data_IF_529297281409
#
_entry.id   IF_529297281409
#
_cell.length_a   1.000
_cell.length_b   1.000
_cell.length_c   1.000
_cell.angle_alpha   90.00
_cell.angle_beta   90.00
_cell.angle_gamma   90.00
#
_symmetry.space_group_name_H-M   'P 1'
#
loop_
_entity.id
_entity.type
_entity.pdbx_description
1 polymer ?
2 non-polymer ?
3 water ?
#
# COMPACT_ATOMS: atom_id res chain seq x y z
N UNK A 2 -0.82 29.42 18.29
CA UNK A 2 -0.95 28.00 18.57
C UNK A 2 -2.41 27.61 18.77
N UNK A 3 -2.74 26.37 18.42
CA UNK A 3 -4.09 25.83 18.54
C UNK A 3 -4.01 24.52 19.31
N UNK A 4 -4.23 24.60 20.62
CA UNK A 4 -4.14 23.44 21.49
C UNK A 4 -5.51 23.13 22.09
N UNK A 5 -5.80 21.85 22.26
CA UNK A 5 -6.98 21.42 22.99
C UNK A 5 -6.65 20.57 24.21
N UNK A 6 -5.40 20.14 24.39
CA UNK A 6 -5.05 19.22 25.46
C UNK A 6 -4.72 20.00 26.73
N UNK A 7 -5.48 19.73 27.80
CA UNK A 7 -5.17 20.28 29.12
C UNK A 7 -5.91 19.44 30.15
N UNK A 8 -5.60 19.67 31.43
CA UNK A 8 -6.14 18.86 32.53
C UNK A 8 -7.51 19.39 32.97
N UNK A 9 -8.51 19.18 32.12
CA UNK A 9 -9.86 19.62 32.46
C UNK A 9 -10.63 18.59 33.28
N UNK A 10 -10.16 17.35 33.33
CA UNK A 10 -10.95 16.27 33.90
C UNK A 10 -10.73 16.16 35.40
N UNK A 11 -11.78 15.76 36.10
CA UNK A 11 -11.70 15.49 37.53
C UNK A 11 -12.61 14.33 37.84
N UNK A 12 -12.31 13.63 38.93
CA UNK A 12 -13.09 12.47 39.37
C UNK A 12 -13.66 12.79 40.74
N UNK A 13 -14.99 12.82 40.84
CA UNK A 13 -15.61 13.23 42.09
C UNK A 13 -15.56 12.12 43.16
N UNK A 14 -15.66 10.86 42.75
CA UNK A 14 -15.72 9.75 43.67
C UNK A 14 -14.53 8.83 43.57
N UNK A 15 -14.74 7.59 44.01
CA UNK A 15 -13.71 6.56 43.99
C UNK A 15 -13.73 5.81 42.65
N UNK A 16 -12.62 5.16 42.34
CA UNK A 16 -12.60 4.32 41.15
C UNK A 16 -13.08 2.92 41.52
N UNK A 17 -13.51 2.19 40.49
CA UNK A 17 -13.84 0.78 40.62
C UNK A 17 -12.68 -0.02 40.01
N UNK A 18 -12.23 -1.04 40.72
CA UNK A 18 -11.12 -1.86 40.28
C UNK A 18 -11.67 -3.08 39.56
N UNK A 19 -11.14 -3.36 38.36
CA UNK A 19 -11.49 -4.52 37.59
C UNK A 19 -10.22 -5.27 37.23
N UNK A 20 -10.38 -6.56 36.94
CA UNK A 20 -9.27 -7.39 36.49
C UNK A 20 -9.44 -7.66 35.00
N UNK A 21 -8.34 -7.55 34.25
CA UNK A 21 -8.36 -7.93 32.84
C UNK A 21 -8.71 -9.41 32.72
N UNK A 22 -9.40 -9.77 31.65
CA UNK A 22 -9.59 -11.17 31.32
C UNK A 22 -8.24 -11.82 31.08
N UNK A 23 -8.18 -13.14 31.33
CA UNK A 23 -6.91 -13.85 31.37
C UNK A 23 -6.13 -13.71 30.07
N UNK A 24 -6.84 -13.74 28.93
CA UNK A 24 -6.14 -13.69 27.64
C UNK A 24 -5.57 -12.30 27.36
N UNK A 25 -6.27 -11.24 27.79
CA UNK A 25 -5.69 -9.91 27.73
C UNK A 25 -4.52 -9.79 28.70
N UNK A 26 -4.67 -10.33 29.91
CA UNK A 26 -3.53 -10.39 30.82
C UNK A 26 -2.39 -11.17 30.19
N UNK A 27 -2.71 -12.26 29.47
CA UNK A 27 -1.67 -13.04 28.79
C UNK A 27 -0.87 -12.17 27.84
N UNK A 28 -1.54 -11.40 26.99
CA UNK A 28 -0.83 -10.57 26.02
C UNK A 28 -0.08 -9.44 26.70
N UNK A 29 -0.65 -8.88 27.79
CA UNK A 29 0.06 -7.84 28.54
C UNK A 29 1.32 -8.39 29.19
N UNK A 30 1.28 -9.66 29.65
CA UNK A 30 2.48 -10.28 30.22
C UNK A 30 3.55 -10.50 29.14
N UNK A 31 3.14 -10.89 27.94
CA UNK A 31 4.09 -10.97 26.83
C UNK A 31 4.75 -9.62 26.59
N UNK A 32 3.96 -8.53 26.60
CA UNK A 32 4.51 -7.20 26.34
C UNK A 32 5.53 -6.82 27.41
N UNK A 33 5.22 -7.09 28.68
CA UNK A 33 6.13 -6.71 29.75
C UNK A 33 7.45 -7.47 29.68
N UNK A 34 7.42 -8.70 29.18
CA UNK A 34 8.59 -9.56 29.17
C UNK A 34 9.42 -9.44 27.88
N UNK A 35 8.87 -8.83 26.84
CA UNK A 35 9.46 -8.90 25.51
C UNK A 35 10.45 -7.77 25.27
N UNK A 36 11.27 -7.95 24.23
CA UNK A 36 12.27 -6.99 23.80
C UNK A 36 11.85 -6.48 22.43
N UNK A 37 11.32 -5.27 22.40
CA UNK A 37 10.92 -4.62 21.15
C UNK A 37 11.99 -3.61 20.76
N UNK A 38 12.44 -3.67 19.51
CA UNK A 38 13.37 -2.70 18.97
C UNK A 38 12.69 -1.58 18.18
N UNK A 39 11.41 -1.74 17.86
CA UNK A 39 10.71 -0.71 17.10
C UNK A 39 9.59 -0.09 17.94
N UNK A 40 9.96 0.54 19.05
CA UNK A 40 8.94 1.01 19.98
C UNK A 40 8.18 2.22 19.46
N UNK A 41 8.69 2.94 18.47
CA UNK A 41 8.04 4.15 17.98
C UNK A 41 6.69 3.88 17.34
N UNK A 42 6.38 2.62 17.02
CA UNK A 42 5.17 2.31 16.27
C UNK A 42 3.88 2.58 17.04
N UNK A 43 3.93 2.76 18.37
CA UNK A 43 2.70 3.07 19.09
C UNK A 43 2.05 4.35 18.60
N UNK A 44 2.85 5.28 18.09
CA UNK A 44 2.30 6.58 17.68
C UNK A 44 1.41 6.41 16.45
N UNK A 45 1.88 5.66 15.45
CA UNK A 45 1.08 5.50 14.23
C UNK A 45 -0.21 4.73 14.52
N UNK A 46 -0.16 3.81 15.49
CA UNK A 46 -1.35 3.05 15.87
C UNK A 46 -2.39 3.96 16.54
N UNK A 47 -1.94 4.79 17.48
CA UNK A 47 -2.86 5.72 18.13
C UNK A 47 -3.46 6.71 17.13
N UNK A 48 -2.64 7.23 16.22
CA UNK A 48 -3.16 8.20 15.24
C UNK A 48 -4.17 7.53 14.31
N UNK A 49 -3.89 6.30 13.90
CA UNK A 49 -4.83 5.54 13.07
C UNK A 49 -6.16 5.34 13.79
N UNK A 50 -6.11 4.95 15.06
CA UNK A 50 -7.35 4.77 15.81
C UNK A 50 -8.11 6.08 15.96
N UNK A 51 -7.39 7.18 16.23
CA UNK A 51 -8.02 8.49 16.31
C UNK A 51 -8.72 8.85 15.01
N UNK A 52 -8.04 8.61 13.88
CA UNK A 52 -8.64 8.85 12.57
C UNK A 52 -9.91 8.02 12.40
N UNK A 53 -9.86 6.73 12.78
CA UNK A 53 -11.04 5.88 12.67
C UNK A 53 -12.21 6.42 13.49
N UNK A 54 -11.91 6.93 14.70
CA UNK A 54 -12.96 7.44 15.57
C UNK A 54 -13.58 8.72 15.00
N UNK A 55 -12.75 9.56 14.40
CA UNK A 55 -13.27 10.76 13.75
C UNK A 55 -14.10 10.41 12.52
N UNK A 56 -13.65 9.43 11.73
CA UNK A 56 -14.43 9.06 10.56
C UNK A 56 -15.78 8.48 10.96
N UNK A 57 -15.81 7.69 12.04
CA UNK A 57 -17.06 7.14 12.52
C UNK A 57 -18.03 8.26 12.90
N UNK A 58 -17.54 9.25 13.65
CA UNK A 58 -18.39 10.37 14.04
C UNK A 58 -18.86 11.15 12.82
N UNK A 59 -17.93 11.50 11.92
CA UNK A 59 -18.28 12.33 10.77
C UNK A 59 -19.34 11.64 9.92
N UNK A 60 -19.17 10.35 9.64
CA UNK A 60 -20.15 9.65 8.82
C UNK A 60 -21.51 9.60 9.50
N UNK A 61 -21.54 9.41 10.82
CA UNK A 61 -22.80 9.36 11.54
C UNK A 61 -23.50 10.72 11.49
N UNK A 62 -22.77 11.80 11.76
CA UNK A 62 -23.38 13.13 11.75
C UNK A 62 -23.90 13.50 10.37
N UNK A 63 -23.14 13.18 9.31
CA UNK A 63 -23.60 13.47 7.95
C UNK A 63 -24.80 12.61 7.59
N UNK A 64 -24.86 11.37 8.08
CA UNK A 64 -26.02 10.53 7.82
C UNK A 64 -27.28 11.13 8.44
N UNK A 65 -27.15 11.73 9.61
CA UNK A 65 -28.22 12.55 10.17
C UNK A 65 -28.13 13.93 9.55
N UNK A 66 -28.86 14.90 10.08
CA UNK A 66 -28.81 16.24 9.49
C UNK A 66 -27.99 17.20 10.32
N UNK A 67 -26.99 16.67 11.03
CA UNK A 67 -26.37 17.43 12.11
C UNK A 67 -25.13 18.18 11.63
N UNK A 68 -24.91 19.34 12.24
CA UNK A 68 -23.73 20.13 11.97
C UNK A 68 -22.48 19.39 12.43
N UNK A 69 -21.38 19.70 11.78
CA UNK A 69 -20.13 19.04 12.08
C UNK A 69 -19.32 19.89 13.04
N UNK A 70 -18.84 19.30 14.14
CA UNK A 70 -17.99 20.03 15.08
C UNK A 70 -16.56 20.04 14.56
N UNK A 71 -15.67 20.60 15.36
CA UNK A 71 -14.25 20.56 15.02
C UNK A 71 -13.74 19.12 15.15
N UNK A 72 -13.15 18.60 14.07
CA UNK A 72 -12.71 17.22 14.00
C UNK A 72 -11.20 17.20 13.81
N UNK A 73 -10.47 16.92 14.88
CA UNK A 73 -9.02 17.11 14.89
C UNK A 73 -8.37 16.05 15.76
N UNK A 74 -7.09 15.81 15.47
CA UNK A 74 -6.21 14.95 16.26
C UNK A 74 -5.10 15.82 16.82
N UNK A 75 -4.87 15.70 18.12
CA UNK A 75 -3.83 16.46 18.79
C UNK A 75 -2.86 15.55 19.52
N UNK A 76 -1.58 15.87 19.41
CA UNK A 76 -0.53 15.25 20.20
C UNK A 76 0.11 16.31 21.07
N UNK A 77 0.49 15.93 22.29
CA UNK A 77 1.20 16.83 23.18
C UNK A 77 2.33 16.05 23.86
N UNK A 78 3.52 16.62 23.86
CA UNK A 78 4.62 16.06 24.63
C UNK A 78 4.85 16.91 25.88
N UNK A 79 5.28 16.26 26.95
CA UNK A 79 5.65 16.99 28.17
C UNK A 79 6.91 16.31 28.72
N UNK A 80 8.05 16.96 28.50
CA UNK A 80 9.32 16.39 28.93
C UNK A 80 9.47 16.43 30.45
N UNK A 81 8.90 17.44 31.10
CA UNK A 81 9.02 17.54 32.56
C UNK A 81 8.27 16.41 33.25
N UNK A 82 7.09 16.06 32.73
CA UNK A 82 6.30 14.97 33.29
C UNK A 82 6.57 13.63 32.63
N UNK A 83 7.35 13.60 31.55
CA UNK A 83 7.63 12.37 30.83
C UNK A 83 6.39 11.74 30.24
N UNK A 84 5.57 12.54 29.57
CA UNK A 84 4.34 12.05 28.99
C UNK A 84 4.28 12.37 27.51
N UNK A 85 3.53 11.55 26.79
CA UNK A 85 3.02 11.84 25.46
C UNK A 85 1.52 11.59 25.50
N UNK A 86 0.76 12.52 24.95
CA UNK A 86 -0.70 12.46 24.98
C UNK A 86 -1.24 12.60 23.57
N UNK A 87 -2.28 11.83 23.26
CA UNK A 87 -3.07 12.02 22.05
C UNK A 87 -4.51 12.29 22.45
N UNK A 88 -5.15 13.22 21.76
CA UNK A 88 -6.56 13.49 21.97
C UNK A 88 -7.21 13.72 20.62
N UNK A 89 -8.38 13.15 20.42
CA UNK A 89 -9.18 13.46 19.25
C UNK A 89 -10.60 13.76 19.65
N UNK A 90 -11.30 14.49 18.78
CA UNK A 90 -12.66 14.91 19.00
C UNK A 90 -13.66 14.01 18.28
N UNK A 91 -13.36 12.72 18.17
CA UNK A 91 -14.22 11.78 17.48
C UNK A 91 -15.29 11.15 18.36
N UNK A 92 -15.72 9.96 17.95
CA UNK A 92 -16.92 9.34 18.50
C UNK A 92 -16.76 8.88 19.95
N UNK A 93 -15.54 8.66 20.41
CA UNK A 93 -15.33 8.27 21.79
C UNK A 93 -15.74 6.84 22.05
N UNK A 94 -15.64 6.45 23.31
CA UNK A 94 -16.02 5.12 23.76
C UNK A 94 -17.01 5.22 24.90
N UNK A 95 -17.96 4.29 24.93
CA UNK A 95 -18.87 4.19 26.07
C UNK A 95 -18.15 3.52 27.24
N UNK A 96 -18.77 3.59 28.42
CA UNK A 96 -18.19 2.90 29.56
C UNK A 96 -18.10 1.41 29.31
N UNK A 97 -19.13 0.84 28.67
CA UNK A 97 -19.12 -0.59 28.35
C UNK A 97 -17.93 -0.94 27.47
N UNK A 98 -17.60 -0.09 26.48
CA UNK A 98 -16.48 -0.38 25.61
C UNK A 98 -15.15 -0.27 26.35
N UNK A 99 -15.02 0.70 27.26
CA UNK A 99 -13.81 0.81 28.06
C UNK A 99 -13.61 -0.42 28.92
N UNK A 100 -14.69 -0.93 29.51
CA UNK A 100 -14.58 -2.03 30.47
C UNK A 100 -14.36 -3.36 29.76
N UNK A 101 -15.06 -3.61 28.66
CA UNK A 101 -15.07 -4.94 28.07
C UNK A 101 -14.21 -5.07 26.83
N UNK A 102 -14.08 -4.01 26.02
CA UNK A 102 -13.55 -4.18 24.67
C UNK A 102 -12.02 -4.05 24.63
N UNK A 103 -11.45 -3.12 25.40
CA UNK A 103 -10.04 -2.77 25.28
C UNK A 103 -9.15 -4.01 25.35
N UNK A 104 -8.33 -4.18 24.31
CA UNK A 104 -7.45 -5.32 24.20
C UNK A 104 -7.89 -6.36 23.18
N UNK A 105 -9.12 -6.26 22.65
CA UNK A 105 -9.67 -7.31 21.80
C UNK A 105 -10.35 -6.80 20.53
N UNK A 106 -10.16 -5.52 20.18
CA UNK A 106 -10.86 -4.92 19.05
C UNK A 106 -10.00 -5.00 17.79
N UNK A 107 -10.63 -5.23 16.65
CA UNK A 107 -9.92 -5.33 15.38
C UNK A 107 -9.93 -4.00 14.64
N UNK A 108 -8.98 -3.83 13.73
CA UNK A 108 -8.88 -2.60 12.95
C UNK A 108 -9.27 -2.84 11.49
N UNK A 109 -8.82 -3.97 10.95
CA UNK A 109 -9.13 -4.31 9.56
C UNK A 109 -8.91 -3.13 8.64
N UNK A 132 -5.80 -7.14 16.33
CA UNK A 132 -6.51 -6.83 17.56
C UNK A 132 -5.74 -6.06 18.59
N UNK A 133 -6.42 -5.12 19.23
CA UNK A 133 -5.82 -4.30 20.26
C UNK A 133 -4.85 -3.25 19.78
N UNK A 134 -4.98 -2.83 18.52
CA UNK A 134 -4.08 -1.80 18.01
C UNK A 134 -4.12 -0.58 18.92
N UNK A 135 -2.94 -0.01 19.20
CA UNK A 135 -2.83 1.07 20.15
C UNK A 135 -2.83 0.65 21.60
N UNK A 136 -3.33 -0.54 21.92
CA UNK A 136 -3.44 -0.96 23.32
C UNK A 136 -2.13 -1.62 23.78
N UNK A 137 -1.76 -2.73 23.15
CA UNK A 137 -0.51 -3.40 23.54
C UNK A 137 0.70 -2.53 23.26
N UNK A 138 0.67 -1.76 22.16
CA UNK A 138 1.83 -0.92 21.85
C UNK A 138 1.98 0.23 22.84
N UNK A 139 0.87 0.72 23.41
CA UNK A 139 0.97 1.74 24.46
C UNK A 139 1.68 1.17 25.68
N UNK A 140 1.33 -0.05 26.10
CA UNK A 140 1.99 -0.62 27.26
C UNK A 140 3.43 -1.00 26.97
N UNK A 141 3.80 -1.12 25.70
CA UNK A 141 5.20 -1.35 25.35
C UNK A 141 6.07 -0.20 25.80
N UNK A 142 5.53 1.02 25.88
CA UNK A 142 6.29 2.22 26.18
C UNK A 142 5.89 2.89 27.49
N UNK A 143 4.90 2.35 28.21
CA UNK A 143 4.28 3.08 29.32
C UNK A 143 4.54 2.41 30.66
N UNK A 144 4.87 3.22 31.67
CA UNK A 144 4.68 2.77 33.05
C UNK A 144 3.21 2.64 33.38
N UNK A 145 2.40 3.57 32.89
CA UNK A 145 0.96 3.51 33.11
C UNK A 145 0.29 4.36 32.05
N UNK A 146 -0.99 4.08 31.83
CA UNK A 146 -1.81 4.74 30.83
C UNK A 146 -3.04 5.31 31.53
N UNK A 147 -3.38 6.55 31.19
CA UNK A 147 -4.46 7.31 31.80
C UNK A 147 -5.33 7.79 30.66
N UNK A 148 -6.60 7.37 30.64
CA UNK A 148 -7.49 7.60 29.51
C UNK A 148 -8.74 8.31 30.00
N UNK A 149 -9.20 9.29 29.23
CA UNK A 149 -10.51 9.89 29.41
C UNK A 149 -11.27 9.74 28.12
N UNK A 150 -12.53 9.32 28.20
CA UNK A 150 -13.31 9.15 26.98
C UNK A 150 -14.76 9.47 27.28
N UNK A 151 -15.42 10.06 26.31
CA UNK A 151 -16.84 10.39 26.40
C UNK A 151 -17.45 10.16 25.04
N UNK A 152 -18.44 9.28 24.98
CA UNK A 152 -19.11 8.96 23.73
C UNK A 152 -19.82 10.19 23.16
N UNK A 153 -19.84 10.28 21.82
CA UNK A 153 -20.55 11.37 21.16
C UNK A 153 -22.06 11.25 21.27
N UNK A 154 -22.59 10.11 21.71
CA UNK A 154 -24.03 9.96 21.83
C UNK A 154 -24.59 10.95 22.85
N UNK A 155 -25.75 11.56 22.58
CA UNK A 155 -26.26 12.59 23.50
C UNK A 155 -26.47 12.04 24.90
N UNK A 156 -26.15 12.88 25.89
CA UNK A 156 -26.29 12.50 27.28
C UNK A 156 -25.19 11.62 27.83
N UNK A 157 -24.17 11.30 27.04
CA UNK A 157 -23.11 10.42 27.50
C UNK A 157 -22.28 11.09 28.59
N UNK A 158 -21.89 10.30 29.58
CA UNK A 158 -21.02 10.75 30.65
C UNK A 158 -19.56 10.48 30.28
N UNK A 159 -18.66 11.23 30.91
CA UNK A 159 -17.23 11.01 30.75
C UNK A 159 -16.72 9.98 31.73
N UNK A 160 -15.67 9.28 31.32
CA UNK A 160 -15.08 8.24 32.16
C UNK A 160 -13.56 8.33 32.12
N UNK A 161 -12.96 7.97 33.24
CA UNK A 161 -11.52 7.80 33.40
C UNK A 161 -11.21 6.31 33.49
N UNK A 162 -10.24 5.89 32.71
CA UNK A 162 -9.74 4.51 32.75
C UNK A 162 -8.25 4.57 33.04
N UNK A 163 -7.79 3.79 34.01
CA UNK A 163 -6.39 3.78 34.41
C UNK A 163 -5.86 2.35 34.46
N UNK A 164 -4.63 2.14 34.00
CA UNK A 164 -3.98 0.86 34.22
C UNK A 164 -2.47 1.00 34.12
N UNK A 165 -1.76 0.18 34.91
CA UNK A 165 -0.32 0.03 34.75
C UNK A 165 0.07 -1.16 33.90
N UNK A 166 -0.90 -1.83 33.27
CA UNK A 166 -0.58 -2.97 32.42
C UNK A 166 -0.40 -4.28 33.14
N UNK A 167 -0.63 -4.32 34.44
CA UNK A 167 -0.68 -5.56 35.21
C UNK A 167 -2.13 -6.05 35.12
N UNK A 168 -2.48 -7.05 35.90
CA UNK A 168 -3.83 -7.55 35.83
C UNK A 168 -5.03 -6.68 36.15
N UNK A 169 -4.83 -5.42 36.51
CA UNK A 169 -5.88 -4.56 37.05
C UNK A 169 -6.04 -3.31 36.20
N UNK A 170 -7.28 -2.87 36.04
CA UNK A 170 -7.56 -1.54 35.54
C UNK A 170 -8.65 -0.91 36.41
N UNK A 171 -8.73 0.41 36.37
CA UNK A 171 -9.70 1.16 37.16
C UNK A 171 -10.59 1.99 36.25
N UNK A 172 -11.85 2.15 36.64
CA UNK A 172 -12.78 2.99 35.91
C UNK A 172 -13.54 3.87 36.90
N UNK A 173 -13.78 5.12 36.49
CA UNK A 173 -14.55 6.04 37.31
C UNK A 173 -15.23 7.05 36.40
N UNK A 174 -16.41 7.50 36.81
CA UNK A 174 -17.02 8.63 36.11
C UNK A 174 -16.20 9.89 36.35
N UNK A 175 -15.99 10.67 35.29
CA UNK A 175 -15.18 11.87 35.35
C UNK A 175 -15.96 13.06 34.80
N UNK A 176 -15.77 14.23 35.41
CA UNK A 176 -16.31 15.47 34.88
C UNK A 176 -15.26 16.15 34.02
N UNK A 177 -15.71 17.09 33.18
CA UNK A 177 -14.76 17.84 32.37
C UNK A 177 -14.14 17.08 31.22
N UNK A 178 -14.73 15.95 30.83
CA UNK A 178 -14.23 15.19 29.69
C UNK A 178 -14.88 15.72 28.42
N UNK A 179 -14.04 16.02 27.42
CA UNK A 179 -14.55 16.43 26.14
C UNK A 179 -14.96 15.20 25.33
N UNK A 180 -16.02 15.35 24.53
CA UNK A 180 -16.44 14.29 23.63
C UNK A 180 -15.23 13.83 22.80
N UNK A 181 -15.06 12.51 22.74
CA UNK A 181 -13.89 11.93 22.10
C UNK A 181 -13.05 11.19 23.11
N UNK A 182 -11.74 11.10 22.85
CA UNK A 182 -10.85 10.28 23.67
C UNK A 182 -9.51 10.97 23.82
N UNK A 183 -8.98 10.93 25.05
CA UNK A 183 -7.63 11.40 25.36
C UNK A 183 -6.90 10.26 26.05
N UNK A 184 -5.68 9.98 25.57
CA UNK A 184 -4.81 8.94 26.12
C UNK A 184 -3.52 9.61 26.55
N UNK A 185 -3.22 9.54 27.84
CA UNK A 185 -1.97 10.05 28.41
C UNK A 185 -1.08 8.85 28.71
N UNK A 186 0.08 8.80 28.07
CA UNK A 186 1.05 7.74 28.29
C UNK A 186 2.14 8.30 29.18
N UNK A 187 2.27 7.72 30.38
CA UNK A 187 3.35 8.04 31.29
C UNK A 187 4.49 7.12 30.91
N UNK A 188 5.49 7.68 30.24
CA UNK A 188 6.48 6.87 29.54
C UNK A 188 7.45 6.18 30.50
N UNK A 189 7.90 5.00 30.08
CA UNK A 189 8.92 4.27 30.82
C UNK A 189 10.25 5.03 30.84
N UNK A 190 11.13 4.63 31.77
CA UNK A 190 12.44 5.25 31.93
C UNK A 190 13.24 5.23 30.62
N UNK A 191 13.17 4.14 29.88
CA UNK A 191 13.92 4.00 28.64
C UNK A 191 13.13 4.45 27.42
N UNK A 192 11.97 5.09 27.61
CA UNK A 192 11.16 5.57 26.51
C UNK A 192 10.93 7.07 26.56
N UNK A 193 11.75 7.80 27.33
CA UNK A 193 11.52 9.23 27.47
C UNK A 193 11.77 10.00 26.18
N UNK A 194 12.38 9.38 25.17
CA UNK A 194 12.56 10.05 23.89
C UNK A 194 11.23 10.48 23.28
N UNK A 195 10.13 9.82 23.65
CA UNK A 195 8.84 10.16 23.09
C UNK A 195 8.16 11.31 23.81
N UNK A 196 8.82 11.90 24.81
CA UNK A 196 8.37 13.15 25.41
C UNK A 196 9.09 14.36 24.83
N UNK A 197 9.90 14.15 23.79
CA UNK A 197 10.58 15.22 23.07
C UNK A 197 9.80 15.53 21.80
N UNK A 198 9.52 16.82 21.58
CA UNK A 198 8.72 17.20 20.41
C UNK A 198 9.39 16.80 19.11
N UNK A 199 10.70 17.03 18.99
CA UNK A 199 11.37 16.77 17.71
C UNK A 199 11.32 15.29 17.35
N UNK A 200 11.53 14.41 18.34
CA UNK A 200 11.46 12.99 18.08
C UNK A 200 10.07 12.60 17.60
N UNK A 201 9.04 13.09 18.29
CA UNK A 201 7.67 12.74 17.93
C UNK A 201 7.33 13.29 16.55
N UNK A 202 7.77 14.51 16.26
CA UNK A 202 7.51 15.09 14.95
C UNK A 202 8.06 14.20 13.84
N UNK A 203 9.28 13.70 14.03
CA UNK A 203 9.88 12.84 13.00
C UNK A 203 9.13 11.52 12.86
N UNK A 204 8.66 10.95 13.97
CA UNK A 204 7.91 9.70 13.91
C UNK A 204 6.60 9.90 13.16
N UNK A 205 5.92 11.02 13.42
CA UNK A 205 4.68 11.32 12.72
C UNK A 205 4.93 11.46 11.22
N UNK A 206 5.94 12.25 10.85
CA UNK A 206 6.24 12.45 9.43
C UNK A 206 6.60 11.13 8.76
N UNK A 207 7.26 10.23 9.48
CA UNK A 207 7.72 8.98 8.88
C UNK A 207 6.56 8.06 8.50
N UNK A 208 5.60 7.88 9.41
CA UNK A 208 4.59 6.85 9.23
C UNK A 208 3.17 7.36 9.06
N UNK A 209 2.87 8.59 9.50
CA UNK A 209 1.50 9.07 9.64
C UNK A 209 1.23 10.32 8.82
N UNK A 210 2.07 10.58 7.82
CA UNK A 210 2.01 11.84 7.06
C UNK A 210 0.75 11.95 6.21
N UNK A 211 0.04 10.86 5.96
CA UNK A 211 -1.14 10.89 5.12
C UNK A 211 -2.45 10.76 5.90
N UNK A 212 -2.40 10.93 7.23
CA UNK A 212 -3.63 10.91 8.02
C UNK A 212 -4.59 11.98 7.48
N UNK A 213 -5.89 11.65 7.47
CA UNK A 213 -6.84 12.43 6.69
C UNK A 213 -7.67 13.41 7.52
N UNK A 214 -7.37 13.55 8.81
CA UNK A 214 -7.92 14.63 9.61
C UNK A 214 -6.79 15.54 10.07
N UNK A 215 -7.09 16.81 10.33
CA UNK A 215 -6.05 17.74 10.84
C UNK A 215 -5.35 17.18 12.07
N UNK A 216 -4.02 17.24 12.03
CA UNK A 216 -3.15 16.73 13.08
C UNK A 216 -2.29 17.88 13.60
N UNK A 217 -2.30 18.06 14.91
CA UNK A 217 -1.55 19.11 15.59
C UNK A 217 -0.61 18.47 16.59
N UNK A 218 0.62 19.00 16.67
CA UNK A 218 1.60 18.58 17.67
C UNK A 218 1.95 19.80 18.51
N UNK A 219 1.65 19.76 19.80
CA UNK A 219 1.95 20.86 20.69
C UNK A 219 1.38 22.18 20.18
N UNK A 220 0.19 22.10 19.59
CA UNK A 220 -0.52 23.29 19.13
C UNK A 220 -0.14 23.76 17.75
N UNK A 221 0.78 23.09 17.06
CA UNK A 221 1.20 23.46 15.72
C UNK A 221 0.63 22.46 14.71
N UNK A 222 0.01 22.97 13.66
CA UNK A 222 -0.51 22.09 12.62
C UNK A 222 0.66 21.39 11.95
N UNK A 223 0.56 20.07 11.82
CA UNK A 223 1.57 19.31 11.13
C UNK A 223 1.30 19.33 9.63
N UNK A 224 2.37 19.36 8.85
CA UNK A 224 2.26 19.33 7.40
C UNK A 224 2.01 17.90 6.98
N UNK A 225 0.78 17.60 6.60
CA UNK A 225 0.40 16.28 6.12
C UNK A 225 -0.03 16.36 4.65
N UNK A 226 -0.16 15.19 4.04
CA UNK A 226 -0.38 15.08 2.61
C UNK A 226 -1.68 14.34 2.31
N UNK A 227 -2.16 14.49 1.07
CA UNK A 227 -3.46 13.96 0.66
C UNK A 227 -3.27 12.57 0.06
N UNK A 228 -3.96 11.58 0.64
CA UNK A 228 -3.86 10.17 0.22
C UNK A 228 -4.80 9.94 -0.96
N UNK A 229 -4.35 10.36 -2.15
CA UNK A 229 -5.24 10.33 -3.30
C UNK A 229 -5.59 8.91 -3.71
N UNK A 230 -4.80 7.92 -3.30
CA UNK A 230 -5.13 6.54 -3.63
C UNK A 230 -6.43 6.08 -3.00
N UNK A 231 -6.90 6.75 -1.92
CA UNK A 231 -8.15 6.38 -1.29
C UNK A 231 -9.38 6.96 -1.99
N UNK A 232 -9.18 7.86 -2.94
CA UNK A 232 -10.31 8.45 -3.62
C UNK A 232 -10.82 7.51 -4.72
N UNK A 233 -12.08 7.72 -5.09
CA UNK A 233 -12.65 7.02 -6.23
C UNK A 233 -11.80 7.36 -7.46
N UNK A 234 -11.35 6.37 -8.24
CA UNK A 234 -10.48 6.69 -9.39
C UNK A 234 -11.05 7.75 -10.31
N UNK A 235 -12.37 7.76 -10.54
CA UNK A 235 -12.94 8.75 -11.45
C UNK A 235 -12.82 10.17 -10.91
N UNK A 236 -12.50 10.35 -9.63
CA UNK A 236 -12.45 11.67 -9.02
C UNK A 236 -11.06 12.30 -9.07
N UNK A 237 -10.01 11.53 -9.35
CA UNK A 237 -8.65 12.04 -9.35
C UNK A 237 -8.32 12.58 -10.74
N UNK A 238 -7.94 13.86 -10.80
CA UNK A 238 -7.61 14.47 -12.09
C UNK A 238 -6.13 14.30 -12.45
N UNK A 239 -5.83 14.58 -13.72
CA UNK A 239 -4.47 14.37 -14.20
C UNK A 239 -3.46 15.22 -13.43
N UNK A 240 -3.81 16.46 -13.11
CA UNK A 240 -2.87 17.30 -12.38
C UNK A 240 -2.55 16.73 -11.01
N UNK A 241 -3.54 16.05 -10.39
CA UNK A 241 -3.30 15.47 -9.08
C UNK A 241 -2.41 14.23 -9.20
N UNK A 242 -2.61 13.44 -10.24
CA UNK A 242 -1.71 12.31 -10.48
C UNK A 242 -0.31 12.79 -10.78
N UNK A 243 -0.17 13.86 -11.58
CA UNK A 243 1.16 14.36 -11.90
C UNK A 243 1.89 14.81 -10.63
N UNK A 244 1.19 15.53 -9.74
CA UNK A 244 1.80 15.94 -8.48
C UNK A 244 2.19 14.73 -7.62
N UNK A 245 1.28 13.76 -7.50
CA UNK A 245 1.56 12.62 -6.64
C UNK A 245 2.68 11.76 -7.22
N UNK A 246 2.64 11.53 -8.53
CA UNK A 246 3.72 10.78 -9.17
C UNK A 246 5.07 11.43 -8.88
N UNK A 247 5.17 12.75 -9.09
CA UNK A 247 6.45 13.41 -8.87
C UNK A 247 6.89 13.27 -7.42
N UNK A 248 5.94 13.25 -6.48
CA UNK A 248 6.29 13.09 -5.07
C UNK A 248 6.78 11.68 -4.79
N UNK A 249 6.00 10.66 -5.19
CA UNK A 249 6.34 9.30 -4.75
C UNK A 249 7.55 8.77 -5.48
N UNK A 250 7.75 9.17 -6.73
CA UNK A 250 8.88 8.71 -7.52
C UNK A 250 10.08 9.64 -7.38
N UNK A 251 9.93 10.76 -6.69
CA UNK A 251 10.95 11.81 -6.63
C UNK A 251 11.46 12.13 -8.03
N UNK A 252 10.51 12.48 -8.90
CA UNK A 252 10.76 12.62 -10.32
C UNK A 252 10.36 14.00 -10.80
N UNK A 253 10.87 14.36 -11.98
CA UNK A 253 10.55 15.65 -12.59
C UNK A 253 9.77 15.51 -13.88
N UNK A 254 9.61 14.29 -14.41
CA UNK A 254 8.80 14.07 -15.60
C UNK A 254 7.34 13.90 -15.18
N UNK A 255 6.52 13.50 -16.13
CA UNK A 255 5.14 13.13 -15.90
C UNK A 255 4.98 11.64 -16.13
N UNK A 256 3.92 11.01 -15.60
CA UNK A 256 3.74 9.58 -15.84
C UNK A 256 3.13 9.35 -17.22
N UNK A 257 3.72 8.40 -17.97
CA UNK A 257 3.14 8.05 -19.25
C UNK A 257 1.88 7.20 -19.09
N UNK A 258 1.82 6.40 -18.02
CA UNK A 258 0.64 5.60 -17.73
C UNK A 258 0.32 5.72 -16.26
N UNK A 259 -0.97 5.65 -15.95
CA UNK A 259 -1.49 5.69 -14.58
C UNK A 259 -2.57 4.63 -14.46
N UNK A 260 -2.43 3.74 -13.47
CA UNK A 260 -3.46 2.77 -13.13
C UNK A 260 -3.84 3.00 -11.68
N UNK A 261 -5.08 3.38 -11.46
CA UNK A 261 -5.61 3.56 -10.11
C UNK A 261 -6.53 2.36 -9.86
N UNK A 262 -6.03 1.41 -9.07
CA UNK A 262 -6.67 0.11 -8.90
C UNK A 262 -7.26 0.04 -7.50
N UNK A 263 -8.59 -0.06 -7.43
CA UNK A 263 -9.32 -0.21 -6.19
C UNK A 263 -10.14 -1.50 -6.27
N UNK A 264 -9.99 -2.35 -5.27
CA UNK A 264 -10.75 -3.59 -5.23
C UNK A 264 -11.01 -3.95 -3.78
N UNK A 265 -12.10 -4.69 -3.55
CA UNK A 265 -12.42 -5.21 -2.23
C UNK A 265 -12.34 -6.73 -2.17
N UNK A 266 -12.13 -7.39 -3.31
CA UNK A 266 -12.03 -8.84 -3.35
C UNK A 266 -10.96 -9.28 -4.33
N UNK A 267 -10.17 -10.32 -3.96
CA UNK A 267 -10.25 -11.08 -2.70
C UNK A 267 -9.67 -10.33 -1.52
N UNK A 268 -9.02 -9.20 -1.78
CA UNK A 268 -8.35 -8.41 -0.76
C UNK A 268 -8.73 -6.96 -0.92
N UNK A 269 -8.65 -6.22 0.19
CA UNK A 269 -8.77 -4.77 0.13
C UNK A 269 -7.52 -4.20 -0.50
N UNK A 270 -7.67 -3.46 -1.59
CA UNK A 270 -6.54 -2.80 -2.26
C UNK A 270 -6.97 -1.40 -2.69
N UNK A 271 -6.15 -0.41 -2.36
CA UNK A 271 -6.28 0.94 -2.88
C UNK A 271 -4.88 1.29 -3.34
N UNK A 272 -4.68 1.40 -4.66
CA UNK A 272 -3.33 1.51 -5.22
C UNK A 272 -3.31 2.43 -6.42
N UNK A 273 -2.15 3.06 -6.64
CA UNK A 273 -1.89 3.81 -7.85
C UNK A 273 -0.53 3.41 -8.36
N UNK A 274 -0.46 3.07 -9.64
CA UNK A 274 0.78 2.69 -10.31
C UNK A 274 1.05 3.62 -11.48
N UNK A 275 2.31 4.00 -11.64
CA UNK A 275 2.75 4.91 -12.68
C UNK A 275 3.92 4.29 -13.43
N UNK A 276 3.94 4.55 -14.76
CA UNK A 276 5.11 4.30 -15.59
C UNK A 276 5.71 5.65 -15.97
N UNK A 277 7.00 5.87 -15.76
CA UNK A 277 7.59 7.17 -16.14
C UNK A 277 7.52 7.43 -17.63
N UNK A 278 7.45 8.72 -17.97
CA UNK A 278 7.62 9.17 -19.36
C UNK A 278 9.01 8.84 -19.88
N UNK A 279 10.02 9.01 -19.04
CA UNK A 279 11.39 8.71 -19.44
C UNK A 279 11.60 7.22 -19.62
N UNK A 280 12.58 6.89 -20.46
CA UNK A 280 13.05 5.51 -20.64
C UNK A 280 13.72 5.06 -19.35
N UNK A 281 13.81 3.74 -19.13
CA UNK A 281 14.55 3.27 -17.95
C UNK A 281 16.03 3.56 -18.11
N UNK A 282 16.64 3.99 -17.01
CA UNK A 282 18.07 4.21 -16.93
C UNK A 282 18.68 3.10 -16.09
N UNK A 283 20.01 3.12 -15.98
CA UNK A 283 20.71 2.13 -15.16
C UNK A 283 20.16 2.11 -13.74
N UNK A 284 19.67 3.23 -13.25
CA UNK A 284 19.19 3.32 -11.86
C UNK A 284 17.89 2.54 -11.66
N UNK A 285 16.98 2.57 -12.63
CA UNK A 285 15.72 1.82 -12.49
C UNK A 285 15.95 0.32 -12.64
N UNK A 286 16.96 -0.07 -13.41
CA UNK A 286 17.24 -1.49 -13.60
C UNK A 286 17.86 -2.09 -12.33
N UNK A 287 18.61 -1.29 -11.56
CA UNK A 287 19.32 -1.77 -10.38
C UNK A 287 18.69 -1.30 -9.08
N UNK A 288 17.40 -0.93 -9.10
CA UNK A 288 16.76 -0.37 -7.93
C UNK A 288 16.78 -1.37 -6.78
N UNK A 289 17.01 -0.87 -5.57
CA UNK A 289 17.15 -1.73 -4.39
C UNK A 289 15.85 -2.44 -4.03
N UNK A 292 11.83 -0.39 -2.91
CA UNK A 292 11.90 1.06 -3.00
C UNK A 292 11.16 1.58 -4.23
N UNK A 293 10.52 0.67 -4.95
CA UNK A 293 9.79 1.08 -6.15
C UNK A 293 8.41 1.62 -5.80
N UNK A 294 7.70 0.96 -4.90
CA UNK A 294 6.34 1.31 -4.51
C UNK A 294 6.28 1.34 -3.00
N UNK A 295 5.56 2.32 -2.45
CA UNK A 295 5.38 2.43 -1.01
C UNK A 295 4.16 1.60 -0.60
N UNK A 296 4.25 1.01 0.60
CA UNK A 296 3.21 0.12 1.13
C UNK A 296 2.57 0.79 2.35
N UNK A 297 1.23 0.86 2.36
CA UNK A 297 0.45 1.42 3.45
C UNK A 297 -0.63 0.45 3.87
N UNK A 298 -1.17 0.67 5.07
CA UNK A 298 -2.34 -0.04 5.56
C UNK A 298 -3.29 1.00 6.14
N UNK A 299 -4.34 1.35 5.39
CA UNK A 299 -5.25 2.45 5.71
C UNK A 299 -4.49 3.69 6.15
N UNK A 300 -3.62 4.15 5.25
CA UNK A 300 -2.89 5.42 5.35
C UNK A 300 -1.82 5.42 6.44
N UNK A 301 -1.45 4.25 6.94
CA UNK A 301 -0.33 4.08 7.86
C UNK A 301 0.79 3.45 7.05
N UNK A 302 1.96 4.10 7.02
CA UNK A 302 3.08 3.54 6.27
C UNK A 302 3.56 2.23 6.89
N UNK A 303 3.75 1.23 6.05
CA UNK A 303 4.37 -0.04 6.44
C UNK A 303 5.82 -0.11 5.98
N UNK A 304 6.05 0.11 4.69
CA UNK A 304 7.40 0.16 4.16
C UNK A 304 7.48 1.20 3.07
N UNK A 305 8.46 2.11 3.18
CA UNK A 305 8.80 2.95 2.03
C UNK A 305 9.31 2.10 0.88
N UNK A 306 9.93 0.97 1.18
CA UNK A 306 10.48 0.07 0.15
C UNK A 306 9.41 -0.97 -0.06
N UNK A 307 9.63 -1.93 -0.94
CA UNK A 307 8.62 -2.92 -1.25
C UNK A 307 9.44 -4.15 -1.41
N UNK A 308 9.30 -5.06 -0.47
CA UNK A 308 10.14 -6.25 -0.53
C UNK A 308 9.97 -6.83 -1.93
N UNK A 309 8.72 -7.19 -2.22
CA UNK A 309 8.31 -7.73 -3.49
C UNK A 309 6.83 -7.40 -3.58
N UNK A 310 6.50 -6.14 -3.29
CA UNK A 310 5.09 -5.75 -3.30
C UNK A 310 4.67 -6.23 -4.68
N UNK A 311 5.53 -5.91 -5.64
CA UNK A 311 5.35 -6.32 -7.02
C UNK A 311 6.42 -7.33 -7.41
N UNK A 312 6.19 -8.13 -8.44
CA UNK A 312 7.26 -8.98 -8.98
C UNK A 312 8.47 -8.13 -9.34
N UNK A 313 9.65 -8.76 -9.31
CA UNK A 313 10.87 -8.04 -9.64
C UNK A 313 10.82 -7.40 -11.02
N UNK A 314 10.22 -8.09 -12.00
CA UNK A 314 10.19 -7.54 -13.35
C UNK A 314 9.35 -6.28 -13.45
N UNK A 315 8.47 -6.04 -12.48
CA UNK A 315 7.66 -4.83 -12.44
C UNK A 315 8.27 -3.72 -11.60
N UNK A 316 9.57 -3.81 -11.30
CA UNK A 316 10.24 -2.80 -10.47
C UNK A 316 10.31 -1.43 -11.13
N UNK A 317 10.04 -1.34 -12.43
CA UNK A 317 9.96 -0.02 -13.09
C UNK A 317 8.71 0.75 -12.70
N UNK A 318 7.73 0.10 -12.08
CA UNK A 318 6.50 0.76 -11.66
C UNK A 318 6.77 1.58 -10.41
N UNK A 319 6.25 2.81 -10.39
CA UNK A 319 6.28 3.66 -9.21
C UNK A 319 4.86 3.84 -8.68
N UNK A 320 4.75 4.25 -7.43
CA UNK A 320 3.43 4.46 -6.87
C UNK A 320 3.25 3.93 -5.46
N UNK A 321 2.03 3.48 -5.16
CA UNK A 321 1.64 3.17 -3.79
C UNK A 321 0.65 2.01 -3.79
N UNK A 322 0.77 1.16 -2.79
CA UNK A 322 -0.21 0.10 -2.53
C UNK A 322 -0.66 0.22 -1.08
N UNK A 323 -1.97 0.28 -0.87
CA UNK A 323 -2.55 0.33 0.47
C UNK A 323 -3.50 -0.84 0.60
N UNK A 324 -3.24 -1.74 1.56
CA UNK A 324 -4.16 -2.81 1.87
C UNK A 324 -4.41 -2.86 3.36
N UNK A 325 -5.65 -2.72 3.77
CA UNK A 325 -5.95 -2.77 5.18
C UNK A 325 -5.84 -4.18 5.70
N UNK A 326 -5.75 -5.19 4.83
CA UNK A 326 -5.49 -6.54 5.30
C UNK A 326 -4.11 -6.67 5.92
N UNK A 327 -3.19 -5.76 5.60
CA UNK A 327 -1.85 -5.82 6.18
C UNK A 327 -1.92 -5.39 7.63
N UNK A 328 -1.55 -6.24 8.58
CA UNK A 328 -1.58 -5.81 9.98
C UNK A 328 -0.46 -4.82 10.28
N UNK A 329 -0.69 -4.01 11.32
CA UNK A 329 0.15 -2.85 11.57
C UNK A 329 1.53 -3.21 12.13
N UNK A 330 1.63 -4.28 12.92
CA UNK A 330 2.94 -4.67 13.41
C UNK A 330 3.42 -5.98 12.77
N UNK A 331 4.40 -5.85 11.91
CA UNK A 331 4.93 -6.93 11.10
C UNK A 331 6.44 -6.97 11.27
N UNK A 332 7.10 -7.72 10.39
CA UNK A 332 8.56 -7.85 10.43
C UNK A 332 9.14 -8.01 9.04
N UNK A 337 7.46 -9.52 6.78
CA UNK A 337 6.88 -9.77 5.48
C UNK A 337 7.29 -11.15 4.99
N UNK A 338 7.15 -11.41 3.69
CA UNK A 338 7.32 -12.75 3.13
C UNK A 338 6.25 -13.70 3.67
N UNK A 339 5.03 -13.20 3.78
CA UNK A 339 3.88 -13.97 4.26
C UNK A 339 3.01 -14.39 3.09
N UNK A 340 2.04 -15.26 3.38
CA UNK A 340 1.08 -15.64 2.36
C UNK A 340 0.27 -14.44 1.88
N UNK A 341 0.00 -13.49 2.78
CA UNK A 341 -0.74 -12.29 2.40
C UNK A 341 0.02 -11.49 1.34
N UNK A 342 1.31 -11.24 1.59
CA UNK A 342 2.11 -10.48 0.63
C UNK A 342 2.20 -11.21 -0.71
N UNK A 343 2.35 -12.53 -0.68
CA UNK A 343 2.41 -13.29 -1.92
C UNK A 343 1.09 -13.19 -2.69
N UNK A 344 -0.03 -13.25 -1.98
CA UNK A 344 -1.33 -13.14 -2.65
C UNK A 344 -1.52 -11.76 -3.24
N UNK A 345 -1.17 -10.71 -2.49
CA UNK A 345 -1.23 -9.34 -3.01
C UNK A 345 -0.36 -9.19 -4.26
N UNK A 346 0.87 -9.70 -4.21
CA UNK A 346 1.78 -9.58 -5.34
C UNK A 346 1.19 -10.25 -6.58
N UNK A 347 0.58 -11.42 -6.40
CA UNK A 347 0.02 -12.13 -7.55
C UNK A 347 -1.18 -11.40 -8.13
N UNK A 348 -2.06 -10.89 -7.26
CA UNK A 348 -3.20 -10.10 -7.72
C UNK A 348 -2.73 -8.88 -8.51
N UNK A 349 -1.76 -8.17 -7.97
CA UNK A 349 -1.28 -6.95 -8.64
C UNK A 349 -0.58 -7.26 -9.96
N UNK A 350 0.19 -8.36 -10.02
CA UNK A 350 0.80 -8.75 -11.29
C UNK A 350 -0.26 -8.98 -12.35
N UNK A 351 -1.32 -9.71 -12.01
CA UNK A 351 -2.37 -9.97 -12.99
C UNK A 351 -3.06 -8.67 -13.42
N UNK A 352 -3.29 -7.77 -12.46
CA UNK A 352 -3.98 -6.53 -12.79
C UNK A 352 -3.12 -5.62 -13.67
N UNK A 353 -1.82 -5.56 -13.39
CA UNK A 353 -0.93 -4.75 -14.23
C UNK A 353 -0.79 -5.33 -15.64
N UNK A 354 -0.70 -6.65 -15.76
CA UNK A 354 -0.67 -7.24 -17.09
C UNK A 354 -1.96 -6.89 -17.85
N UNK A 355 -3.11 -7.00 -17.18
CA UNK A 355 -4.38 -6.65 -17.81
C UNK A 355 -4.40 -5.19 -18.23
N UNK A 356 -3.88 -4.31 -17.38
CA UNK A 356 -3.80 -2.90 -17.70
C UNK A 356 -3.00 -2.66 -18.98
N UNK A 357 -1.82 -3.27 -19.08
CA UNK A 357 -1.01 -3.04 -20.27
C UNK A 357 -1.66 -3.60 -21.53
N UNK A 358 -2.32 -4.76 -21.42
CA UNK A 358 -3.11 -5.29 -22.53
C UNK A 358 -4.17 -4.28 -22.95
N UNK A 359 -4.90 -3.73 -21.97
CA UNK A 359 -5.91 -2.74 -22.26
C UNK A 359 -5.32 -1.50 -22.92
N UNK A 360 -4.14 -1.07 -22.48
CA UNK A 360 -3.52 0.11 -23.08
C UNK A 360 -3.12 -0.15 -24.53
N UNK A 361 -2.68 -1.37 -24.84
CA UNK A 361 -2.31 -1.67 -26.22
C UNK A 361 -3.50 -1.53 -27.15
N UNK A 362 -4.70 -1.81 -26.67
CA UNK A 362 -5.88 -1.67 -27.52
C UNK A 362 -6.36 -0.23 -27.57
N UNK A 363 -6.16 0.53 -26.49
CA UNK A 363 -6.62 1.92 -26.47
C UNK A 363 -5.75 2.79 -27.38
N UNK A 364 -4.44 2.54 -27.39
CA UNK A 364 -3.50 3.37 -28.15
C UNK A 364 -2.30 2.48 -28.48
N UNK A 365 -2.37 1.81 -29.63
CA UNK A 365 -1.30 0.89 -30.02
C UNK A 365 0.02 1.62 -30.24
N UNK A 366 -0.01 2.85 -30.74
CA UNK A 366 1.24 3.55 -31.01
C UNK A 366 1.97 3.89 -29.72
N UNK A 367 1.24 4.40 -28.74
CA UNK A 367 1.83 4.69 -27.44
C UNK A 367 2.31 3.39 -26.77
N UNK A 368 1.56 2.31 -26.92
CA UNK A 368 1.99 1.04 -26.33
C UNK A 368 3.27 0.53 -26.99
N UNK A 369 3.38 0.70 -28.31
CA UNK A 369 4.59 0.26 -29.01
C UNK A 369 5.81 0.98 -28.47
N UNK A 370 5.68 2.28 -28.18
CA UNK A 370 6.79 3.02 -27.60
C UNK A 370 7.10 2.54 -26.19
N UNK A 371 6.07 2.24 -25.40
CA UNK A 371 6.28 1.67 -24.08
C UNK A 371 7.00 0.33 -24.17
N UNK A 372 6.62 -0.53 -25.13
CA UNK A 372 7.28 -1.81 -25.24
C UNK A 372 8.73 -1.66 -25.67
N UNK A 373 9.00 -0.74 -26.59
CA UNK A 373 10.39 -0.47 -26.96
C UNK A 373 11.20 -0.02 -25.75
N UNK A 374 10.60 0.82 -24.90
CA UNK A 374 11.37 1.40 -23.79
C UNK A 374 11.51 0.44 -22.62
N UNK A 375 10.46 -0.31 -22.27
CA UNK A 375 10.42 -1.13 -21.06
C UNK A 375 10.38 -2.62 -21.34
N UNK A 376 10.46 -3.04 -22.60
CA UNK A 376 10.25 -4.44 -22.92
C UNK A 376 11.32 -5.38 -22.42
N UNK A 377 12.50 -4.88 -22.04
CA UNK A 377 13.49 -5.79 -21.46
C UNK A 377 13.06 -6.28 -20.08
N UNK A 378 12.27 -5.48 -19.35
CA UNK A 378 11.71 -5.96 -18.10
C UNK A 378 10.76 -7.14 -18.33
N UNK A 379 9.94 -7.08 -19.38
CA UNK A 379 9.04 -8.19 -19.66
C UNK A 379 9.82 -9.43 -20.03
N UNK A 380 10.84 -9.27 -20.88
CA UNK A 380 11.66 -10.41 -21.26
C UNK A 380 12.36 -11.01 -20.04
N UNK A 381 12.94 -10.16 -19.19
CA UNK A 381 13.50 -10.64 -17.92
C UNK A 381 12.47 -11.45 -17.15
N UNK A 382 11.25 -10.93 -17.03
CA UNK A 382 10.24 -11.60 -16.22
C UNK A 382 9.89 -12.98 -16.75
N UNK A 383 9.87 -13.12 -18.07
CA UNK A 383 9.62 -14.43 -18.68
C UNK A 383 10.75 -15.39 -18.38
N UNK A 384 11.99 -14.93 -18.45
CA UNK A 384 13.14 -15.79 -18.24
C UNK A 384 13.24 -16.22 -16.77
N UNK A 385 12.92 -15.31 -15.84
CA UNK A 385 13.11 -15.63 -14.44
C UNK A 385 11.91 -16.31 -13.80
N UNK A 386 10.72 -16.24 -14.41
CA UNK A 386 9.53 -16.81 -13.80
C UNK A 386 9.68 -18.32 -13.63
N UNK A 387 9.08 -18.84 -12.56
CA UNK A 387 9.07 -20.27 -12.29
C UNK A 387 7.90 -20.98 -12.97
N UNK A 388 6.73 -20.35 -12.97
CA UNK A 388 5.50 -20.99 -13.42
C UNK A 388 5.25 -20.69 -14.89
N UNK A 389 4.92 -21.74 -15.66
CA UNK A 389 4.63 -21.57 -17.08
C UNK A 389 3.48 -20.59 -17.30
N UNK A 390 2.47 -20.63 -16.44
CA UNK A 390 1.33 -19.74 -16.63
C UNK A 390 1.75 -18.28 -16.47
N UNK A 391 2.66 -18.00 -15.53
CA UNK A 391 3.15 -16.64 -15.36
C UNK A 391 3.97 -16.21 -16.58
N UNK A 392 4.83 -17.10 -17.08
CA UNK A 392 5.58 -16.79 -18.31
C UNK A 392 4.64 -16.41 -19.43
N UNK A 393 3.58 -17.20 -19.62
CA UNK A 393 2.67 -16.92 -20.73
C UNK A 393 1.84 -15.66 -20.49
N UNK A 394 1.51 -15.36 -19.22
CA UNK A 394 0.84 -14.11 -18.89
C UNK A 394 1.68 -12.91 -19.28
N UNK A 395 2.95 -12.90 -18.86
CA UNK A 395 3.83 -11.80 -19.23
C UNK A 395 4.01 -11.74 -20.74
N UNK A 396 4.09 -12.91 -21.38
CA UNK A 396 4.27 -12.98 -22.83
C UNK A 396 3.13 -12.34 -23.60
N UNK A 397 1.95 -12.17 -22.98
CA UNK A 397 0.88 -11.45 -23.66
C UNK A 397 1.25 -10.00 -23.95
N UNK A 398 2.31 -9.49 -23.32
CA UNK A 398 2.74 -8.11 -23.51
C UNK A 398 3.74 -7.94 -24.64
N UNK A 399 4.32 -9.04 -25.13
CA UNK A 399 5.34 -8.94 -26.17
C UNK A 399 4.72 -8.50 -27.49
N UNK A 400 5.48 -7.73 -28.26
CA UNK A 400 5.05 -7.30 -29.58
C UNK A 400 6.20 -7.47 -30.56
N UNK A 401 5.92 -8.07 -31.71
CA UNK A 401 6.94 -8.38 -32.70
C UNK A 401 6.46 -8.01 -34.09
N UNK A 402 7.41 -7.80 -35.00
CA UNK A 402 7.04 -7.73 -36.41
C UNK A 402 6.68 -9.12 -36.91
N UNK A 403 6.05 -9.15 -38.08
CA UNK A 403 5.55 -10.38 -38.66
C UNK A 403 5.75 -10.37 -40.17
N UNK A 404 6.05 -11.54 -40.73
CA UNK A 404 6.04 -11.70 -42.18
C UNK A 404 4.70 -11.32 -42.79
N UNK A 405 3.61 -11.38 -42.02
CA UNK A 405 2.27 -11.16 -42.56
C UNK A 405 1.78 -9.73 -42.41
N UNK A 406 2.57 -8.85 -41.80
CA UNK A 406 2.17 -7.48 -41.57
C UNK A 406 3.17 -6.53 -42.24
N UNK A 407 2.76 -5.30 -42.51
CA UNK A 407 3.71 -4.36 -43.13
C UNK A 407 4.89 -4.10 -42.21
N UNK A 408 6.03 -3.80 -42.83
CA UNK A 408 7.23 -3.43 -42.10
C UNK A 408 6.91 -2.38 -41.04
N UNK A 409 7.42 -2.60 -39.84
CA UNK A 409 7.25 -1.67 -38.74
C UNK A 409 6.01 -1.89 -37.89
N UNK A 410 5.02 -2.63 -38.39
CA UNK A 410 3.81 -2.90 -37.62
C UNK A 410 4.04 -4.09 -36.70
N UNK A 411 3.44 -4.04 -35.52
CA UNK A 411 3.67 -5.07 -34.51
C UNK A 411 2.43 -5.92 -34.32
N UNK A 412 2.67 -7.17 -33.90
CA UNK A 412 1.62 -8.10 -33.55
C UNK A 412 1.93 -8.73 -32.21
N UNK A 413 0.88 -9.19 -31.53
CA UNK A 413 1.04 -9.99 -30.34
C UNK A 413 1.06 -11.47 -30.69
N UNK A 414 1.45 -12.28 -29.70
CA UNK A 414 1.38 -13.74 -29.87
C UNK A 414 -0.05 -14.21 -30.04
N UNK A 415 -1.00 -13.62 -29.30
CA UNK A 415 -2.38 -14.05 -29.47
C UNK A 415 -2.92 -13.68 -30.84
N UNK A 416 -2.51 -12.53 -31.39
CA UNK A 416 -2.96 -12.16 -32.74
C UNK A 416 -2.37 -13.11 -33.77
N UNK A 417 -1.09 -13.45 -33.63
CA UNK A 417 -0.50 -14.48 -34.48
C UNK A 417 -1.31 -15.77 -34.38
N UNK A 418 -1.60 -16.21 -33.16
CA UNK A 418 -2.35 -17.46 -32.98
C UNK A 418 -3.71 -17.41 -33.65
N UNK A 419 -4.36 -16.24 -33.61
CA UNK A 419 -5.68 -16.12 -34.25
C UNK A 419 -5.63 -16.23 -35.76
N UNK A 420 -4.47 -16.01 -36.37
CA UNK A 420 -4.30 -16.13 -37.81
C UNK A 420 -3.77 -17.49 -38.26
N UNK A 421 -3.50 -18.40 -37.33
CA UNK A 421 -2.89 -19.67 -37.70
C UNK A 421 -3.85 -20.48 -38.59
N UNK A 422 -3.30 -21.06 -39.64
CA UNK A 422 -4.08 -21.80 -40.61
C UNK A 422 -4.23 -23.25 -40.17
N UNK A 423 -5.39 -23.83 -40.47
CA UNK A 423 -5.64 -25.22 -40.15
C UNK A 423 -4.52 -26.10 -40.64
N UNK A 424 -4.07 -27.00 -39.78
CA UNK A 424 -2.99 -27.92 -40.10
C UNK A 424 -1.63 -27.48 -39.62
N UNK A 425 -1.49 -26.22 -39.23
CA UNK A 425 -0.23 -25.71 -38.69
C UNK A 425 -0.47 -25.32 -37.25
N UNK A 426 0.28 -25.95 -36.34
CA UNK A 426 -0.03 -25.92 -34.93
C UNK A 426 1.06 -25.31 -34.05
N UNK A 427 2.12 -24.76 -34.65
CA UNK A 427 3.21 -24.17 -33.90
C UNK A 427 3.35 -22.70 -34.28
N UNK A 428 4.01 -21.95 -33.41
CA UNK A 428 4.31 -20.54 -33.65
C UNK A 428 5.76 -20.44 -34.10
N UNK A 429 5.97 -19.94 -35.33
CA UNK A 429 7.30 -19.86 -35.91
C UNK A 429 7.86 -18.46 -35.78
N UNK A 430 9.15 -18.39 -35.48
CA UNK A 430 9.81 -17.10 -35.34
C UNK A 430 11.21 -17.17 -35.90
N UNK A 431 11.78 -15.99 -36.14
CA UNK A 431 13.13 -15.85 -36.65
C UNK A 431 13.74 -14.63 -35.99
N UNK A 432 14.88 -14.81 -35.35
CA UNK A 432 15.64 -13.71 -34.78
C UNK A 432 16.65 -13.23 -35.81
N UNK A 433 16.65 -11.93 -36.05
CA UNK A 433 17.55 -11.33 -37.02
C UNK A 433 17.77 -9.88 -36.63
N UNK A 434 18.83 -9.24 -37.12
CA UNK A 434 19.08 -7.84 -36.72
C UNK A 434 18.02 -6.87 -37.19
N UNK A 435 17.35 -7.14 -38.31
CA UNK A 435 16.38 -6.21 -38.87
C UNK A 435 15.51 -6.97 -39.85
N UNK A 436 14.49 -6.27 -40.37
CA UNK A 436 13.50 -6.91 -41.22
C UNK A 436 14.10 -7.37 -42.55
N UNK A 437 15.01 -6.59 -43.11
CA UNK A 437 15.62 -6.99 -44.37
C UNK A 437 16.33 -8.34 -44.25
N UNK A 438 17.13 -8.50 -43.20
CA UNK A 438 17.85 -9.76 -43.02
C UNK A 438 16.89 -10.90 -42.74
N UNK A 439 15.81 -10.65 -42.02
CA UNK A 439 14.82 -11.69 -41.78
C UNK A 439 14.16 -12.14 -43.08
N UNK A 440 13.72 -11.17 -43.89
CA UNK A 440 13.01 -11.51 -45.13
C UNK A 440 13.88 -12.25 -46.11
N UNK A 441 15.19 -12.06 -46.03
CA UNK A 441 16.11 -12.71 -46.97
C UNK A 441 16.75 -13.96 -46.37
N UNK A 442 16.25 -14.44 -45.24
CA UNK A 442 16.67 -15.74 -44.76
C UNK A 442 16.22 -16.82 -45.75
N UNK A 443 17.12 -17.70 -46.19
CA UNK A 443 16.70 -18.77 -47.10
C UNK A 443 15.63 -19.67 -46.51
N UNK A 444 15.61 -19.81 -45.18
CA UNK A 444 14.58 -20.62 -44.54
C UNK A 444 13.23 -19.94 -44.62
N UNK A 445 13.18 -18.64 -44.32
CA UNK A 445 11.93 -17.92 -44.46
C UNK A 445 11.46 -17.90 -45.92
N UNK A 446 12.37 -17.64 -46.86
CA UNK A 446 11.96 -17.56 -48.26
C UNK A 446 11.31 -18.86 -48.71
N UNK A 447 11.82 -20.00 -48.24
CA UNK A 447 11.20 -21.27 -48.60
C UNK A 447 9.84 -21.43 -47.93
N UNK A 448 9.73 -21.01 -46.67
CA UNK A 448 8.45 -21.15 -45.96
C UNK A 448 7.36 -20.28 -46.56
N UNK A 449 7.73 -19.17 -47.19
CA UNK A 449 6.73 -18.26 -47.73
C UNK A 449 5.87 -18.94 -48.79
N UNK A 450 6.37 -20.02 -49.40
CA UNK A 450 5.63 -20.74 -50.43
C UNK A 450 4.36 -21.39 -49.89
N UNK A 451 4.24 -21.58 -48.57
CA UNK A 451 3.11 -22.30 -47.98
C UNK A 451 2.36 -21.48 -46.94
N UNK A 452 2.51 -20.16 -46.96
CA UNK A 452 1.65 -19.20 -46.26
C UNK A 452 1.85 -19.15 -44.74
N UNK A 453 2.84 -19.86 -44.21
CA UNK A 453 3.07 -19.87 -42.77
C UNK A 453 3.60 -18.52 -42.31
N UNK A 454 2.96 -17.95 -41.30
CA UNK A 454 3.43 -16.70 -40.72
C UNK A 454 4.67 -16.95 -39.85
N UNK A 455 5.61 -16.02 -39.91
CA UNK A 455 6.83 -16.07 -39.11
C UNK A 455 7.00 -14.74 -38.40
N UNK A 456 7.13 -14.78 -37.08
CA UNK A 456 7.46 -13.58 -36.33
C UNK A 456 8.91 -13.21 -36.57
N UNK A 457 9.17 -11.91 -36.69
CA UNK A 457 10.52 -11.40 -36.90
C UNK A 457 10.94 -10.64 -35.64
N UNK A 458 12.00 -11.10 -34.99
CA UNK A 458 12.36 -10.66 -33.65
C UNK A 458 13.75 -10.03 -33.72
N UNK A 459 13.84 -8.74 -33.39
CA UNK A 459 15.06 -7.98 -33.63
C UNK A 459 15.84 -7.62 -32.36
N UNK A 460 15.31 -7.92 -31.18
CA UNK A 460 15.97 -7.56 -29.93
C UNK A 460 16.93 -8.68 -29.56
N UNK A 461 18.14 -8.31 -29.11
CA UNK A 461 19.15 -9.32 -28.85
C UNK A 461 18.69 -10.36 -27.82
N UNK A 462 17.82 -9.99 -26.88
CA UNK A 462 17.33 -10.93 -25.87
C UNK A 462 16.11 -11.74 -26.31
N UNK A 463 15.64 -11.58 -27.54
CA UNK A 463 14.47 -12.33 -27.99
C UNK A 463 14.75 -13.84 -28.02
N UNK A 464 15.93 -14.24 -28.47
CA UNK A 464 16.25 -15.67 -28.51
C UNK A 464 16.08 -16.32 -27.14
N UNK A 465 16.68 -15.75 -26.11
CA UNK A 465 16.54 -16.33 -24.77
C UNK A 465 15.11 -16.26 -24.29
N UNK A 466 14.43 -15.14 -24.54
CA UNK A 466 13.03 -15.00 -24.11
C UNK A 466 12.17 -16.12 -24.65
N UNK A 467 12.27 -16.38 -25.95
CA UNK A 467 11.39 -17.36 -26.58
C UNK A 467 11.83 -18.79 -26.28
N UNK A 468 13.13 -19.02 -26.05
CA UNK A 468 13.58 -20.32 -25.56
C UNK A 468 12.96 -20.62 -24.21
N UNK A 469 12.94 -19.63 -23.30
CA UNK A 469 12.38 -19.84 -21.98
C UNK A 469 10.86 -19.91 -21.98
N UNK A 470 10.22 -19.12 -22.83
CA UNK A 470 8.75 -19.17 -22.91
C UNK A 470 8.29 -20.54 -23.36
N UNK A 471 8.95 -21.10 -24.38
CA UNK A 471 8.79 -22.46 -24.88
C UNK A 471 7.49 -22.66 -25.65
N UNK A 472 6.37 -22.24 -25.07
CA UNK A 472 5.08 -22.41 -25.72
C UNK A 472 4.16 -21.29 -25.29
N UNK A 473 3.10 -21.10 -26.06
CA UNK A 473 2.13 -20.08 -25.78
C UNK A 473 0.78 -20.59 -26.25
N UNK A 474 -0.21 -20.59 -25.34
CA UNK A 474 -1.54 -21.08 -25.66
C UNK A 474 -1.47 -22.49 -26.25
N UNK A 475 -0.64 -23.34 -25.65
CA UNK A 475 -0.42 -24.73 -26.03
C UNK A 475 0.23 -24.90 -27.40
N UNK A 476 0.79 -23.84 -27.97
CA UNK A 476 1.46 -23.91 -29.26
C UNK A 476 2.96 -23.75 -29.04
N UNK A 477 3.74 -24.72 -29.49
CA UNK A 477 5.18 -24.64 -29.33
C UNK A 477 5.78 -23.51 -30.18
N UNK A 478 6.77 -22.82 -29.61
CA UNK A 478 7.54 -21.80 -30.30
C UNK A 478 8.73 -22.45 -30.99
N UNK A 479 8.85 -22.24 -32.30
CA UNK A 479 9.89 -22.91 -33.10
C UNK A 479 10.68 -21.85 -33.85
N UNK A 480 11.99 -21.81 -33.63
CA UNK A 480 12.86 -20.94 -34.42
C UNK A 480 13.09 -21.55 -35.79
N UNK A 481 12.91 -20.77 -36.84
CA UNK A 481 13.02 -21.32 -38.20
C UNK A 481 14.45 -21.54 -38.62
N UNK A 482 15.41 -20.99 -37.88
CA UNK A 482 16.83 -21.29 -38.07
C UNK A 482 17.40 -21.78 -36.75
N UNK A 483 18.19 -22.84 -36.79
CA UNK A 483 18.79 -23.40 -35.58
C UNK A 483 20.11 -22.71 -35.23
#
# INVERSE_FOLDING_TARGET
PLHSIISSTESVQGSTSKHEFQAETKKLLDIVARSLYSEKEVFIRELISNASDALEKLRHKLVSDGQALPEMEIHLQTNAEKGTITIQDTGIGMTQEELVSNLGTIARSGSKAFLDALQNQAEASSKIIGQFGVGFYSAFMVADRVEVYSRSAAPGSLGYQWLSDGSGVFEIAEASGVRTGTKIIIHLKSDCKEFSSEARVRDVVTKYSNFVSFPLYLNGRRMNTLQAIWMMDPKDVREWQHEEFYRYVAQAHDKPRYTLHYKTDAPLNIRSIFYVPDMKPSMFDVSRELGSSVALYSRKVLIQTKATDILPKWLRFIRGVVDSEDIPLNLSRELLQESALIRKLRDVLQQRLIKFFIDQSKKDAEKYAKFFEDYGLFMREGIVTATEQEVKEDIAKLLRYESSALPSGQLTSLSEYASRMRAGTRNIYYLCAPNRHLAEHSPYYEAMKKKDTEVLFCFEQFDELTLLHLREFDKKKLISVET
#
